data_IF_708227327697
#
_entry.id   IF_708227327697
#
_cell.length_a   1.000
_cell.length_b   1.000
_cell.length_c   1.000
_cell.angle_alpha   90.00
_cell.angle_beta   90.00
_cell.angle_gamma   90.00
#
_symmetry.space_group_name_H-M   'P 1'
#
loop_
_entity.id
_entity.type
_entity.pdbx_description
1 polymer ?
#
# COMPACT_ATOMS: atom_id res chain seq x y z
N UNK A 1 -5.56 15.25 5.54
CA UNK A 1 -6.58 14.84 6.60
C UNK A 1 -7.08 13.73 5.91
N UNK A 2 -7.08 12.68 6.45
CA UNK A 2 -7.97 11.23 5.99
C UNK A 2 -9.05 11.82 7.06
N UNK A 3 -10.43 11.62 6.06
CA UNK A 3 -11.82 11.42 6.98
C UNK A 3 -11.69 10.12 7.44
N UNK A 4 -12.39 9.77 8.32
CA UNK A 4 -12.31 8.38 9.17
C UNK A 4 -13.75 8.32 8.24
N UNK A 5 -14.39 6.81 7.73
CA UNK A 5 -15.84 6.39 7.69
C UNK A 5 -16.16 6.90 8.87
N UNK A 6 -17.72 7.31 9.30
CA UNK A 6 -18.64 7.41 10.20
C UNK A 6 -18.76 6.19 10.92
N UNK A 7 -17.93 6.16 12.43
CA UNK A 7 -18.46 5.27 13.36
C UNK A 7 -16.90 4.27 13.78
N UNK A 8 -16.31 4.03 12.12
CA UNK A 8 -15.16 3.37 12.82
C UNK A 8 -13.94 4.44 13.65
N UNK A 9 -13.21 3.58 14.94
CA UNK A 9 -12.26 3.69 15.69
C UNK A 9 -11.13 4.21 14.98
N UNK A 10 -10.78 5.75 14.56
CA UNK A 10 -9.73 5.91 14.08
C UNK A 10 -8.08 5.16 14.73
N UNK A 11 -7.25 4.33 14.43
CA UNK A 11 -6.30 4.45 15.19
C UNK A 11 -5.27 4.86 14.92
N UNK A 12 -4.36 5.73 16.09
CA UNK A 12 -3.16 6.32 15.22
C UNK A 12 -2.11 5.98 16.51
N UNK A 13 -0.98 5.32 16.45
CA UNK A 13 -0.02 4.81 17.30
C UNK A 13 0.38 6.52 18.29
N UNK A 14 0.36 6.92 19.50
CA UNK A 14 0.79 7.70 20.17
C UNK A 14 2.36 7.76 20.22
N UNK A 15 2.91 6.70 19.86
CA UNK A 15 4.44 5.71 20.34
C UNK A 15 4.64 5.58 18.77
N UNK A 16 5.79 6.59 17.96
CA UNK A 16 6.14 6.17 16.92
C UNK A 16 6.97 5.14 16.76
N UNK A 17 6.92 4.25 16.98
CA UNK A 17 7.80 2.93 16.82
C UNK A 17 7.03 2.05 15.58
N UNK A 18 8.08 1.73 14.91
CA UNK A 18 8.29 1.26 13.78
C UNK A 18 7.71 -0.53 13.90
N UNK A 19 7.89 -0.64 15.05
CA UNK A 19 7.55 -2.33 15.61
C UNK A 19 6.31 -2.70 15.74
N UNK A 20 5.72 -1.51 16.39
CA UNK A 20 4.30 -1.20 17.24
C UNK A 20 3.57 -0.89 15.92
N UNK A 21 3.78 -0.17 14.76
CA UNK A 21 3.07 0.22 13.74
C UNK A 21 3.19 -1.33 13.09
N UNK A 22 3.50 -1.52 12.66
CA UNK A 22 4.21 -3.17 11.38
C UNK A 22 3.61 -4.01 12.37
N UNK A 23 3.90 -4.58 13.94
CA UNK A 23 2.55 -5.81 14.26
C UNK A 23 1.38 -5.01 14.61
N UNK A 24 0.75 -4.29 14.81
CA UNK A 24 -0.44 -3.95 14.48
C UNK A 24 -0.93 -4.18 13.28
N UNK A 25 -0.47 -3.87 12.38
CA UNK A 25 -0.54 -3.88 10.66
C UNK A 25 -1.15 -5.59 10.46
N UNK A 26 -0.13 -6.48 10.57
CA UNK A 26 -0.22 -7.91 10.75
C UNK A 26 -0.94 -8.13 11.31
N UNK A 27 -1.72 -8.07 12.74
CA UNK A 27 -2.37 -8.93 13.82
C UNK A 27 -3.41 -8.28 13.75
N UNK A 28 -3.76 -7.24 12.86
CA UNK A 28 -5.51 -6.38 13.00
C UNK A 28 -5.75 -5.79 11.11
N UNK A 29 -5.13 -5.92 10.70
CA UNK A 29 -5.10 -5.41 9.19
C UNK A 29 -5.85 -6.94 8.63
N UNK A 30 -7.38 -6.61 7.93
CA UNK A 30 -7.32 -7.71 6.88
C UNK A 30 -6.66 -7.61 5.10
N UNK A 31 -6.22 -6.28 5.02
CA UNK A 31 -5.69 -5.54 4.02
C UNK A 31 -4.86 -4.61 4.03
N UNK A 32 -3.73 -3.99 2.98
CA UNK A 32 -2.86 -3.43 3.56
C UNK A 32 -2.93 -1.95 1.99
N UNK A 33 -2.63 -0.85 2.24
CA UNK A 33 -2.36 0.02 1.27
C UNK A 33 -1.22 1.20 1.40
N UNK A 34 -0.74 0.74 0.52
CA UNK A 34 0.70 1.63 0.09
C UNK A 34 0.80 2.64 -0.94
N UNK A 35 0.43 3.76 -0.03
CA UNK A 35 0.62 4.96 -0.98
C UNK A 35 1.66 6.13 -1.10
N UNK A 36 2.51 5.31 -0.68
CA UNK A 36 4.12 5.55 -0.82
C UNK A 36 5.09 4.70 -1.15
N UNK A 37 4.77 4.14 -2.44
CA UNK A 37 5.16 2.57 -2.95
C UNK A 37 7.05 2.40 -2.91
N UNK A 38 7.95 3.61 -2.53
CA UNK A 38 9.33 3.53 -2.30
C UNK A 38 9.21 3.59 -0.56
N UNK A 39 8.41 2.98 -0.17
CA UNK A 39 8.57 3.10 1.94
C UNK A 39 9.06 1.50 1.83
N UNK A 40 10.44 1.79 2.27
CA UNK A 40 10.74 0.11 2.49
C UNK A 40 9.51 -0.31 3.90
N UNK A 41 9.49 0.80 5.10
CA UNK A 41 8.84 0.01 5.63
C UNK A 41 7.77 -0.13 5.46
N UNK A 42 6.79 0.42 4.43
CA UNK A 42 5.07 -0.01 4.43
C UNK A 42 5.21 -1.25 2.93
N UNK A 43 6.56 -1.40 2.57
CA UNK A 43 6.96 -2.79 1.83
C UNK A 43 7.12 -4.10 2.67
N UNK A 44 7.84 -3.81 3.48
CA UNK A 44 8.26 -4.89 4.77
C UNK A 44 6.81 -5.57 5.56
N UNK A 45 5.74 -4.47 5.71
CA UNK A 45 4.50 -4.53 6.75
C UNK A 45 3.64 -5.44 5.29
N UNK A 46 3.68 -4.97 4.06
CA UNK A 46 2.89 -5.46 2.97
C UNK A 46 3.12 -7.26 3.09
N UNK A 47 4.93 -7.58 3.08
CA UNK A 47 5.22 -8.60 3.30
C UNK A 47 4.66 -9.46 3.96
N UNK A 48 4.73 -8.90 5.44
CA UNK A 48 4.77 -10.12 6.45
C UNK A 48 2.53 -10.14 6.61
N UNK A 49 1.91 -8.99 5.84
CA UNK A 49 0.82 -9.37 6.16
C UNK A 49 0.29 -11.35 6.33
N UNK A 50 -0.95 -11.25 6.88
CA UNK A 50 -1.46 -12.84 6.57
C UNK A 50 -1.43 -13.34 4.98
N UNK A 51 -1.16 -14.79 4.73
CA UNK A 51 -1.64 -15.09 3.46
C UNK A 51 -2.88 -14.60 2.63
N UNK A 52 -3.06 -14.15 1.45
CA UNK A 52 -4.20 -14.15 1.07
C UNK A 52 -4.64 -12.39 1.35
N UNK A 53 -3.84 -11.89 2.46
CA UNK A 53 -4.50 -11.13 2.28
C UNK A 53 -4.38 -9.75 1.18
N UNK A 54 -5.14 -9.01 0.68
CA UNK A 54 -4.74 -7.93 -0.69
C UNK A 54 -4.00 -6.38 -0.38
N UNK A 55 -3.14 -6.36 -0.89
CA UNK A 55 -1.90 -5.30 -0.98
C UNK A 55 -1.90 -4.62 -1.85
N UNK A 56 -2.67 -3.17 -1.61
CA UNK A 56 -2.58 -2.62 -2.61
C UNK A 56 -1.55 -1.61 -3.13
N UNK A 57 -1.28 -0.88 -4.26
CA UNK A 57 0.13 -0.27 -4.15
C UNK A 57 0.02 0.71 -5.11
N UNK A 58 0.27 2.21 -4.93
CA UNK A 58 0.34 3.10 -5.89
C UNK A 58 0.94 2.79 -6.97
N UNK A 59 0.95 2.44 -8.03
CA UNK A 59 1.76 1.83 -9.51
C UNK A 59 2.25 3.41 -9.85
N UNK A 60 2.65 4.32 -9.21
CA UNK A 60 3.61 5.24 -9.33
C UNK A 60 3.37 6.34 -10.78
N UNK A 61 2.46 5.95 -11.85
CA UNK A 61 1.93 6.52 -13.21
C UNK A 61 2.21 8.11 -13.00
N UNK A 62 2.46 9.02 -11.83
CA UNK A 62 2.37 10.23 -11.61
C UNK A 62 4.18 10.69 -11.68
N UNK A 63 4.65 10.95 -13.00
CA UNK A 63 5.59 11.40 -13.51
C UNK A 63 7.60 11.20 -12.55
N UNK A 64 7.95 10.76 -11.76
CA UNK A 64 9.05 10.72 -11.53
C UNK A 64 9.48 9.13 -10.82
N UNK A 65 9.08 7.97 -11.26
CA UNK A 65 9.40 6.95 -10.39
C UNK A 65 10.35 5.95 -11.50
N UNK A 66 11.51 6.63 -12.30
CA UNK A 66 11.84 6.66 -13.29
C UNK A 66 13.37 5.41 -12.60
N UNK A 67 13.15 5.45 -11.85
CA UNK A 67 14.79 4.80 -11.54
C UNK A 67 14.02 3.28 -10.47
N UNK A 68 13.08 2.77 -10.05
CA UNK A 68 12.45 1.71 -10.07
C UNK A 68 11.96 0.96 -10.80
N UNK A 69 12.49 -0.50 -11.51
CA UNK A 69 12.29 -1.44 -12.14
C UNK A 69 10.98 -2.38 -11.42
N UNK A 70 10.02 -1.81 -11.76
CA UNK A 70 8.27 -2.25 -11.26
C UNK A 70 8.85 -3.88 -10.53
N UNK A 71 8.78 -4.58 -11.97
CA UNK A 71 8.80 -6.21 -11.94
C UNK A 71 9.52 -6.73 -10.59
N UNK A 72 10.85 -6.04 -10.44
CA UNK A 72 11.73 -6.79 -9.67
C UNK A 72 11.26 -6.28 -8.10
N UNK A 73 10.36 -5.17 -7.63
CA UNK A 73 10.15 -4.32 -6.38
C UNK A 73 8.70 -4.90 -5.90
N UNK A 74 8.15 -5.64 -6.45
CA UNK A 74 6.56 -5.80 -5.90
C UNK A 74 6.35 -7.38 -5.99
N UNK A 75 6.03 -8.10 -5.31
CA UNK A 75 5.20 -9.58 -5.56
C UNK A 75 4.38 -9.42 -6.85
N UNK A 76 4.28 -10.01 -7.35
CA UNK A 76 2.69 -10.36 -8.62
C UNK A 76 1.94 -10.52 -8.39
N UNK A 77 1.43 -10.74 -7.23
CA UNK A 77 0.21 -11.39 -6.45
C UNK A 77 -0.34 -9.82 -5.65
N UNK A 78 0.29 -8.85 -5.54
CA UNK A 78 -0.05 -7.65 -5.15
C UNK A 78 -0.78 -6.74 -5.92
N UNK A 79 -1.56 -6.11 -5.54
CA UNK A 79 -2.71 -5.35 -6.39
C UNK A 79 -2.16 -3.91 -6.84
N UNK A 80 -1.79 -3.36 -7.89
CA UNK A 80 -1.65 -2.17 -8.76
C UNK A 80 -2.52 -0.77 -8.49
N UNK A 81 -2.60 0.11 -8.49
CA UNK A 81 -3.21 1.36 -8.22
C UNK A 81 -3.10 2.30 -9.24
N UNK A 82 -3.75 2.47 -10.35
CA UNK A 82 -3.83 3.67 -10.87
C UNK A 82 -4.61 4.63 -10.89
N UNK A 83 -4.65 5.92 -11.91
CA UNK A 83 -6.04 6.86 -11.48
C UNK A 83 -6.17 6.52 -13.66
N UNK A 84 -7.52 6.87 -13.43
CA UNK A 84 -7.93 6.42 -15.25
C UNK A 84 -8.04 8.15 -15.64
N UNK A 85 -8.46 8.42 -16.73
CA UNK A 85 -8.46 9.58 -17.43
C UNK A 85 -9.46 10.78 -16.31
N UNK A 86 -10.10 10.49 -15.71
CA UNK A 86 -11.27 10.87 -14.85
C UNK A 86 -10.68 11.11 -13.40
N UNK A 87 -9.62 11.05 -13.02
CA UNK A 87 -9.25 11.36 -11.83
C UNK A 87 -9.72 9.76 -10.70
N UNK A 88 -10.47 8.64 -11.26
CA UNK A 88 -10.54 7.48 -10.54
C UNK A 88 -9.62 6.88 -10.23
N UNK A 89 -9.87 6.12 -8.97
CA UNK A 89 -8.46 4.85 -8.75
C UNK A 89 -8.88 4.14 -8.92
N UNK A 90 -8.56 2.73 -9.81
CA UNK A 90 -8.58 1.67 -10.35
C UNK A 90 -7.32 0.76 -10.69
N UNK A 91 -7.58 -0.55 -10.56
CA UNK A 91 -6.98 -1.92 -10.86
C UNK A 91 -5.88 -1.62 -12.08
N UNK A 92 -4.41 -1.33 -11.78
CA UNK A 92 -3.75 -1.48 -13.19
C UNK A 92 -3.92 -3.20 -13.63
N UNK A 93 -4.40 -3.22 -14.70
CA UNK A 93 -4.59 -4.47 -15.08
C UNK A 93 -2.69 -4.41 -16.31
N UNK A 94 -2.41 -4.18 -16.24
CA UNK A 94 -0.62 -4.09 -17.03
C UNK A 94 0.61 -3.55 -16.24
N UNK A 95 1.09 -3.61 -15.27
CA UNK A 95 1.63 -3.00 -14.16
C UNK A 95 3.12 -3.29 -14.56
N UNK A 96 3.34 -4.41 -15.57
CA UNK A 96 4.87 -4.39 -15.53
C UNK A 96 4.63 -3.87 -17.28
N UNK A 97 4.11 -3.67 -18.25
CA UNK A 97 4.39 -3.46 -19.49
C UNK A 97 5.09 -1.75 -19.81
#
# INVERSE_FOLDING_TARGET
MVRGVEGLPLYISEVRNRGVELNFAISNCNSFLITASTSKEAWWIGYLMPEGSPIYYNNCLGIDCKSIFKKDYFPPEWLPLTTDFQGNIILDDNPFE
#
